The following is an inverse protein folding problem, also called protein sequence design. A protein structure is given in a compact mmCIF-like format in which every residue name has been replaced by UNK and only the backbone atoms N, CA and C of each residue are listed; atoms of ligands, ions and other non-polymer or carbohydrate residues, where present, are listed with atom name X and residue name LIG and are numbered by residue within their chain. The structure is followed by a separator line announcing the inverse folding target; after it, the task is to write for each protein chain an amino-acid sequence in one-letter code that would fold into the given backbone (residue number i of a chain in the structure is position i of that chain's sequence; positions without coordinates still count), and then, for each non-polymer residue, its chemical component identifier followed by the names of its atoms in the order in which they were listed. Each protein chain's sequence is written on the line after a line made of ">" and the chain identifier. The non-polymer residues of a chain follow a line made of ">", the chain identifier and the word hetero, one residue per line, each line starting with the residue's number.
data_IF_201836898418
#
_entry.id   IF_201836898418
#
_cell.length_a   1.000
_cell.length_b   1.000
_cell.length_c   1.000
_cell.angle_alpha   90.00
_cell.angle_beta   90.00
_cell.angle_gamma   90.00
#
_symmetry.space_group_name_H-M   'P 1'
#
loop_
_entity.id
_entity.type
_entity.pdbx_description
1 polymer ?
#
# COMPACT_ATOMS: atom_id res chain seq x y z
N UNK A 1 -8.43 12.20 -6.52
CA UNK A 1 -8.56 13.37 -6.18
C UNK A 1 -7.07 14.14 -6.79
N UNK A 2 -6.34 13.40 -6.00
CA UNK A 2 -4.80 14.40 -6.13
C UNK A 2 -4.48 15.05 -7.09
N UNK A 3 -4.37 13.78 -8.00
CA UNK A 3 -4.33 13.68 -9.47
C UNK A 3 -4.96 14.53 -10.17
N UNK A 4 -6.19 14.35 -10.19
CA UNK A 4 -6.83 15.34 -10.52
C UNK A 4 -6.89 17.18 -10.51
N UNK A 5 -6.42 17.53 -8.83
CA UNK A 5 -5.99 18.97 -8.81
C UNK A 5 -5.00 19.22 -9.39
N UNK A 6 -3.93 17.93 -9.97
CA UNK A 6 -3.02 18.30 -10.33
C UNK A 6 -2.95 19.07 -11.53
N UNK A 7 -3.30 18.15 -12.06
CA UNK A 7 -3.77 18.46 -13.52
C UNK A 7 -4.40 18.97 -13.78
N UNK A 8 -4.75 19.86 -15.34
CA UNK A 8 -5.84 20.65 -15.94
C UNK A 8 -6.88 19.67 -16.74
N UNK A 9 -6.56 18.84 -17.20
CA UNK A 9 -7.59 18.08 -17.61
C UNK A 9 -7.46 16.53 -17.28
N UNK A 10 -8.78 15.60 -17.35
CA UNK A 10 -9.31 14.56 -16.32
C UNK A 10 -8.44 13.71 -17.63
N UNK A 11 -8.70 13.36 -18.61
CA UNK A 11 -7.64 12.17 -19.22
C UNK A 11 -6.08 12.45 -19.38
N UNK A 12 -5.27 13.57 -18.75
CA UNK A 12 -3.82 13.63 -17.96
C UNK A 12 -3.74 12.93 -16.92
N UNK A 13 -4.88 13.35 -15.98
CA UNK A 13 -5.39 12.94 -14.73
C UNK A 13 -5.19 11.23 -15.00
N UNK A 14 -6.18 10.73 -15.44
CA UNK A 14 -5.97 9.30 -16.25
C UNK A 14 -4.98 8.98 -16.57
N UNK A 15 -4.59 9.35 -17.64
CA UNK A 15 -3.01 8.98 -17.70
C UNK A 15 -2.17 8.81 -16.84
N UNK A 16 -2.38 9.31 -16.00
CA UNK A 16 -0.91 9.69 -14.63
C UNK A 16 -1.50 8.05 -13.77
N UNK A 17 -2.49 8.42 -13.55
CA UNK A 17 -2.83 7.34 -12.84
C UNK A 17 -2.87 5.66 -13.03
N UNK A 18 -3.12 5.93 -14.45
CA UNK A 18 -2.90 4.54 -14.89
C UNK A 18 -1.34 3.77 -14.94
N UNK A 19 -0.46 5.03 -14.96
CA UNK A 19 1.12 4.74 -14.57
C UNK A 19 1.50 4.19 -13.78
N UNK A 20 0.82 5.18 -12.42
CA UNK A 20 0.79 4.61 -11.14
C UNK A 20 0.36 3.42 -10.22
N UNK A 21 -0.85 3.12 -10.93
CA UNK A 21 -1.45 2.14 -10.23
C UNK A 21 -0.89 0.46 -10.20
N UNK A 22 -0.16 0.32 -11.16
CA UNK A 22 0.58 -0.76 -11.41
C UNK A 22 1.52 -0.42 -10.39
N UNK A 23 2.25 0.25 -10.45
CA UNK A 23 3.24 0.88 -9.18
C UNK A 23 2.86 0.12 -7.59
N UNK A 24 1.91 0.74 -7.55
CA UNK A 24 1.03 0.49 -5.98
C UNK A 24 0.66 -1.11 -6.07
N UNK A 25 0.40 -1.93 -7.04
CA UNK A 25 0.34 -3.39 -7.03
C UNK A 25 1.55 -4.16 -6.64
N UNK A 26 2.23 -3.76 -7.60
CA UNK A 26 3.62 -4.36 -8.03
C UNK A 26 4.59 -4.54 -6.33
N UNK A 27 4.60 -3.26 -5.95
CA UNK A 27 5.43 -3.56 -4.48
C UNK A 27 4.63 -2.72 -3.65
N UNK A 28 3.46 -3.80 -3.43
CA UNK A 28 1.95 -3.95 -2.57
C UNK A 28 2.55 -4.89 -1.43
N UNK A 29 3.73 -5.94 -1.79
CA UNK A 29 4.44 -6.85 -0.89
C UNK A 29 3.35 -7.83 -1.17
N UNK A 30 2.44 -8.32 -2.27
CA UNK A 30 1.42 -9.53 -2.25
C UNK A 30 2.26 -9.90 -3.82
N UNK A 31 2.20 -8.91 -4.54
CA UNK A 31 2.87 -10.04 -6.06
C UNK A 31 4.06 -10.30 -6.10
N UNK A 32 4.56 -9.04 -5.31
CA UNK A 32 6.17 -9.81 -4.97
C UNK A 32 6.62 -9.52 -3.25
N UNK A 33 6.84 -10.54 -2.64
CA UNK A 33 7.07 -10.19 -1.14
C UNK A 33 7.84 -9.95 -1.42
N UNK A 34 7.94 -8.77 0.05
CA UNK A 34 8.68 -7.88 0.60
C UNK A 34 10.31 -8.29 0.42
N UNK A 35 10.67 -9.68 0.81
CA UNK A 35 11.53 -10.48 0.89
C UNK A 35 12.45 -10.19 -0.26
N UNK A 36 11.61 -10.39 -1.84
CA UNK A 36 12.18 -10.75 -2.98
C UNK A 36 12.18 -9.12 -3.40
N UNK A 37 11.77 -8.15 -2.87
CA UNK A 37 12.68 -6.95 -3.48
C UNK A 37 13.77 -6.84 -3.64
N UNK A 38 14.25 -6.49 -4.23
CA UNK A 38 15.90 -5.86 -4.63
C UNK A 38 16.09 -4.59 -3.59
N UNK A 39 17.31 -4.72 -2.44
CA UNK A 39 17.52 -4.23 -1.46
C UNK A 39 17.11 -2.29 -2.02
N UNK A 40 17.58 -1.97 -3.35
CA UNK A 40 17.75 -0.91 -3.58
C UNK A 40 16.45 -0.58 -3.93
N UNK A 41 15.26 -1.15 -4.12
CA UNK A 41 13.59 -0.74 -4.44
C UNK A 41 12.83 -1.09 -3.14
N UNK A 42 13.65 -1.37 -1.95
CA UNK A 42 12.46 -1.77 -1.05
C UNK A 42 12.36 -0.59 -0.18
N UNK A 43 12.52 0.73 -0.29
CA UNK A 43 11.96 2.28 -0.09
C UNK A 43 10.60 2.20 -0.61
N UNK A 44 10.53 1.96 -1.85
CA UNK A 44 9.38 1.99 -2.87
C UNK A 44 8.30 1.28 -1.94
N UNK A 45 8.54 -0.03 -1.53
CA UNK A 45 7.77 -0.73 -1.00
C UNK A 45 6.77 -0.44 0.43
N UNK A 46 8.09 0.86 0.94
CA UNK A 46 7.35 1.21 2.27
C UNK A 46 6.78 2.66 2.02
N UNK A 47 6.61 3.08 0.62
CA UNK A 47 5.77 4.44 0.12
C UNK A 47 4.95 4.42 -0.14
N UNK A 48 4.60 2.73 -1.24
CA UNK A 48 3.32 2.58 -1.21
C UNK A 48 2.33 1.93 -0.19
N UNK A 49 1.32 3.52 -0.04
CA UNK A 49 0.14 2.87 1.04
C UNK A 49 -0.79 1.39 1.09
N UNK A 50 -0.78 0.83 -0.11
CA UNK A 50 -1.22 -0.83 -0.55
C UNK A 50 -0.43 -1.76 0.31
N UNK A 51 0.87 -1.64 0.64
CA UNK A 51 1.80 -2.46 1.22
C UNK A 51 1.47 -2.29 2.52
N UNK A 52 1.33 -1.06 3.15
CA UNK A 52 0.44 -1.06 5.06
C UNK A 52 -1.09 -1.19 4.85
N UNK A 53 -1.31 -1.04 3.95
CA UNK A 53 -2.90 -1.40 4.26
C UNK A 53 -2.96 -3.26 3.71
N UNK A 54 -2.35 -3.83 3.56
CA UNK A 54 -2.23 -5.35 3.28
C UNK A 54 -1.78 -5.75 4.35
N UNK A 55 -0.72 -5.36 5.06
CA UNK A 55 -0.42 -6.01 6.02
C UNK A 55 -0.87 -6.19 7.15
N UNK A 56 -1.96 -5.04 7.17
CA UNK A 56 -2.67 -4.48 8.58
C UNK A 56 -3.98 -5.17 8.40
N UNK A 57 -5.05 -5.65 7.01
CA UNK A 57 -6.13 -6.09 7.17
C UNK A 57 -5.49 -7.79 6.77
N UNK A 58 -4.53 -8.14 6.32
CA UNK A 58 -3.99 -9.61 6.06
C UNK A 58 -3.39 -10.30 8.25
N UNK A 59 -2.98 -9.29 8.61
CA UNK A 59 -2.38 -9.84 9.98
C UNK A 59 -3.53 -9.06 10.89
N UNK A 60 -4.51 -8.67 10.80
CA UNK A 60 -5.92 -8.14 11.89
C UNK A 60 -6.93 -9.56 11.62
N UNK A 61 -6.85 -10.06 9.98
CA UNK A 61 -7.78 -11.21 10.25
C UNK A 61 -6.86 -12.69 10.29
N UNK A 62 -5.83 -12.59 10.27
CA UNK A 62 -5.33 -14.54 10.17
C UNK A 62 -4.44 -14.44 10.49
N UNK A 63 -3.39 -13.24 11.45
CA UNK A 63 -2.57 -13.18 12.00
C UNK A 63 -2.20 -13.73 13.34
N UNK A 64 -3.37 -14.17 14.05
CA UNK A 64 -3.58 -15.03 15.39
C UNK A 64 -4.49 -16.15 14.93
N UNK A 65 -4.54 -16.67 13.65
CA UNK A 65 -5.35 -17.40 13.06
C UNK A 65 -3.89 -19.03 13.08
N UNK A 66 -4.14 -19.95 13.94
CA UNK A 66 -3.56 -21.38 13.78
C UNK A 66 -3.83 -22.48 12.81
N UNK A 67 -4.82 -22.25 11.63
CA UNK A 67 -5.20 -23.41 11.14
C UNK A 67 -4.23 -23.54 10.19
N UNK A 68 -3.46 -25.04 9.88
CA UNK A 68 -2.72 -25.19 9.05
C UNK A 68 -3.39 -25.43 7.74
N UNK A 69 -2.47 -24.78 6.30
CA UNK A 69 -2.96 -25.36 5.50
C UNK A 69 -2.06 -25.55 4.75
N UNK A 70 -1.88 -26.36 3.72
CA UNK A 70 -1.22 -27.19 2.79
C UNK A 70 -0.75 -26.18 1.41
N UNK A 71 0.62 -25.64 1.93
CA UNK A 71 0.99 -24.24 1.10
C UNK A 71 2.19 -24.86 0.61
N UNK A 72 2.61 -24.98 -0.61
CA UNK A 72 3.85 -25.65 -1.82
C UNK A 72 4.04 -27.11 -1.11
N UNK A 73 3.40 -28.17 -0.25
CA UNK A 73 3.17 -29.28 -0.08
C UNK A 73 3.47 -29.78 1.01
N UNK A 74 3.77 -28.27 1.96
CA UNK A 74 4.07 -28.56 3.81
C UNK A 74 2.83 -28.05 4.42
N UNK A 75 2.28 -28.35 5.36
CA UNK A 75 1.32 -28.00 6.55
C UNK A 75 2.17 -26.87 7.35
N UNK A 76 1.39 -25.51 6.85
CA UNK A 76 1.79 -24.47 7.68
C UNK A 76 0.58 -23.44 7.83
N UNK A 77 1.24 -22.89 9.19
CA UNK A 77 -0.53 -21.86 9.64
C UNK A 77 -0.26 -20.78 8.64
N UNK A 78 -1.35 -20.14 8.60
CA UNK A 78 -1.96 -18.88 7.64
C UNK A 78 -1.00 -17.61 8.64
N UNK A 79 -0.93 -17.69 9.75
CA UNK A 79 -0.43 -16.42 10.46
C UNK A 79 1.19 -16.59 9.85
N UNK A 80 2.28 -18.48 10.53
CA UNK A 80 3.36 -18.24 9.54
C UNK A 80 3.64 -18.05 8.00
N UNK A 81 2.72 -18.52 7.41
CA UNK A 81 2.88 -17.72 5.92
C UNK A 81 2.89 -16.32 5.59
N UNK A 82 2.03 -15.64 6.06
CA UNK A 82 2.06 -13.97 6.41
C UNK A 82 3.19 -13.36 7.06
N UNK A 83 3.90 -13.90 7.87
CA UNK A 83 5.17 -13.28 8.62
C UNK A 83 6.38 -13.95 7.71
N UNK A 84 6.50 -15.52 7.36
CA UNK A 84 7.95 -15.61 6.96
C UNK A 84 7.82 -15.15 5.36
N UNK A 85 7.32 -15.63 4.59
CA UNK A 85 6.93 -15.65 3.12
C UNK A 85 6.37 -14.02 3.05
N UNK A 86 5.76 -13.09 3.04
CA UNK A 86 4.87 -11.91 3.27
C UNK A 86 5.75 -10.82 3.50
N UNK A 87 5.88 -11.43 4.97
CA UNK A 87 6.78 -10.44 5.76
C UNK A 87 5.75 -9.78 6.56
N UNK A 88 4.80 -9.96 6.67
CA UNK A 88 3.83 -9.15 7.58
C UNK A 88 3.53 -9.37 8.66
N UNK A 89 3.47 -8.53 10.04
CA UNK A 89 3.90 -8.61 11.26
C UNK A 89 2.92 -8.30 11.89
N UNK A 90 1.65 -9.04 12.58
CA UNK A 90 0.80 -8.90 13.77
C UNK A 90 1.70 -8.18 14.78
N UNK A 91 2.57 -8.15 15.34
CA UNK A 91 3.02 -7.28 16.64
C UNK A 91 3.24 -6.11 16.34
N UNK A 92 3.50 -5.54 14.90
CA UNK A 92 3.28 -4.16 14.48
C UNK A 92 1.84 -4.00 13.90
N UNK A 93 1.02 -4.17 14.16
CA UNK A 93 -0.64 -3.47 13.85
C UNK A 93 -0.93 -2.59 14.22
N UNK A 94 -0.24 -1.92 15.46
CA UNK A 94 -0.73 -0.33 15.73
C UNK A 94 0.35 0.64 15.12
N UNK A 95 1.49 0.25 14.35
CA UNK A 95 2.16 1.06 13.58
C UNK A 95 1.30 1.24 12.50
N UNK A 96 1.17 0.48 11.89
CA UNK A 96 0.53 0.18 10.54
C UNK A 96 -0.61 1.02 10.21
N UNK A 97 -1.50 0.61 11.05
CA UNK A 97 -2.52 1.37 11.70
C UNK A 97 -2.60 3.61 11.56
N UNK A 98 -1.48 3.78 12.63
CA UNK A 98 -0.87 4.91 12.73
C UNK A 98 -0.62 5.68 11.36
N UNK A 99 0.44 4.48 9.96
CA UNK A 99 1.15 4.93 9.28
C UNK A 99 -0.09 5.55 8.07
N UNK A 100 -1.25 4.30 8.31
CA UNK A 100 -2.44 4.27 7.01
C UNK A 100 -3.36 5.53 7.41
N UNK A 101 -3.61 6.28 8.61
CA UNK A 101 -3.81 7.64 8.81
C UNK A 101 -2.86 8.70 8.78
N UNK A 102 -2.13 8.28 8.76
CA UNK A 102 -1.14 9.69 8.56
C UNK A 102 -1.15 10.02 6.71
N UNK A 103 -0.89 8.63 6.80
CA UNK A 103 -1.35 8.79 4.67
C UNK A 103 -2.11 9.36 4.47
N UNK A 104 -3.40 9.16 4.71
CA UNK A 104 -4.71 10.04 4.56
C UNK A 104 -4.50 11.41 4.83
N UNK A 105 -4.15 11.57 5.69
CA UNK A 105 -3.88 12.94 6.39
C UNK A 105 -3.21 13.70 5.22
N UNK A 106 -2.22 13.32 4.81
CA UNK A 106 -1.30 13.61 3.74
C UNK A 106 -1.37 14.18 2.69
N UNK A 107 -2.34 12.66 1.92
CA UNK A 107 -3.08 12.63 0.98
C UNK A 107 -4.03 14.26 0.91
N UNK A 108 -4.86 14.07 1.93
CA UNK A 108 -5.76 15.18 1.92
C UNK A 108 -5.11 16.52 1.95
N UNK A 109 -4.06 16.83 2.90
CA UNK A 109 -3.99 18.27 2.80
C UNK A 109 -2.65 18.24 1.91
N UNK A 110 -2.36 17.10 0.89
CA UNK A 110 -1.93 17.85 -0.66
C UNK A 110 -2.97 18.10 -1.52
N UNK A 111 -3.75 17.21 -1.14
CA UNK A 111 -4.98 17.23 -2.64
C UNK A 111 -5.74 19.35 -1.96
N UNK A 112 -5.96 19.52 -0.51
CA UNK A 112 -6.57 20.75 -0.55
C UNK A 112 -5.26 21.80 -0.96
N UNK A 113 -4.29 21.44 -0.84
CA UNK A 113 -3.31 22.33 -0.96
C UNK A 113 -2.92 22.43 -2.50
N UNK A 114 -3.02 21.86 -3.63
CA UNK A 114 -2.86 21.86 -4.44
C UNK A 114 -4.31 22.44 -5.30
N UNK A 115 -5.40 21.97 -4.90
CA UNK A 115 -6.61 22.84 -5.22
C UNK A 115 -6.72 24.04 -4.87
N UNK A 116 -5.97 24.63 -3.87
CA UNK A 116 -5.85 25.73 -3.35
C UNK A 116 -5.10 26.75 -4.45
N UNK A 117 -3.89 26.18 -4.92
CA UNK A 117 -2.83 26.96 -5.67
C UNK A 117 -2.96 26.61 -6.94
N UNK A 118 -3.43 25.69 -7.34
CA UNK A 118 -3.83 25.43 -8.92
C UNK A 118 -4.99 25.77 -9.62
N UNK A 119 -6.08 25.85 -8.62
CA UNK A 119 -7.19 25.80 -8.90
C UNK A 119 -7.79 26.28 -10.32
N UNK A 120 -7.53 25.49 -11.57
CA UNK A 120 -7.73 25.22 -12.58
C UNK A 120 -9.31 25.93 -13.27
N UNK A 121 -10.64 25.96 -12.07
CA UNK A 121 -11.54 26.42 -12.47
C UNK A 121 -11.55 27.62 -11.96
N UNK A 122 -11.12 28.82 -11.74
CA UNK A 122 -11.11 30.24 -12.04
C UNK A 122 -10.77 30.69 -12.86
N UNK A 123 -9.90 30.15 -13.92
CA UNK A 123 -9.32 30.61 -15.23
C UNK A 123 -10.49 31.25 -15.79
#
# INVERSE_FOLDING_TARGET
>A
MLFVSLTPEVTIAGALLSAFYPLLNLFSGFLIPQRQIPKWWTWLYYLMPTSWTLNCLLTSQFGDINDEVMVFGEAKTVASLLKNYFGFHHDRLHITAILLISYSLIFATLYAFFLSRLNFERR
#
